data_IF_244464230787
#
_entry.id   IF_244464230787
#
_cell.length_a   1.000
_cell.length_b   1.000
_cell.length_c   1.000
_cell.angle_alpha   90.00
_cell.angle_beta   90.00
_cell.angle_gamma   90.00
#
_symmetry.space_group_name_H-M   'P 1'
#
loop_
_entity.id
_entity.type
_entity.pdbx_description
1 polymer ?
#
# COMPACT_ATOMS: atom_id res chain seq x y z
N UNK A 1 9.52 -65.36 88.75
CA UNK A 1 9.01 -65.83 87.94
C UNK A 1 8.11 -66.37 87.37
N UNK A 2 7.07 -65.29 85.98
CA UNK A 2 6.34 -65.91 85.73
C UNK A 2 6.73 -66.56 84.05
N UNK A 3 6.11 -67.63 83.72
CA UNK A 3 7.18 -68.09 82.62
C UNK A 3 5.62 -67.30 81.33
N UNK A 4 6.29 -66.86 80.44
CA UNK A 4 5.90 -66.19 79.17
C UNK A 4 5.76 -67.48 78.23
N UNK A 5 4.72 -68.52 78.17
CA UNK A 5 4.72 -69.36 77.15
C UNK A 5 5.35 -68.62 75.65
N UNK A 6 5.44 -69.35 74.70
CA UNK A 6 5.63 -68.25 73.35
C UNK A 6 4.30 -68.91 72.69
N UNK A 7 4.16 -67.42 72.20
CA UNK A 7 2.35 -67.61 71.28
C UNK A 7 3.54 -68.69 70.03
N UNK A 8 2.86 -69.40 69.76
CA UNK A 8 2.95 -70.42 68.31
C UNK A 8 1.65 -69.97 67.43
N UNK A 9 1.44 -69.25 67.22
CA UNK A 9 0.30 -69.00 66.05
C UNK A 9 -0.38 -67.50 65.86
N UNK A 10 0.29 -66.86 65.25
CA UNK A 10 0.29 -65.59 64.27
C UNK A 10 -0.52 -66.64 63.03
N UNK A 11 -1.47 -66.86 63.31
CA UNK A 11 -2.26 -67.72 61.78
C UNK A 11 -2.13 -66.61 60.66
N UNK A 12 -1.37 -66.88 59.54
CA UNK A 12 -1.29 -66.67 58.48
C UNK A 12 -3.18 -66.47 57.98
N UNK A 13 -3.98 -65.25 58.43
CA UNK A 13 -5.41 -64.68 58.12
C UNK A 13 -5.88 -64.76 56.86
N UNK A 14 -5.06 -65.01 55.83
CA UNK A 14 -5.77 -65.16 54.33
C UNK A 14 -4.52 -65.86 53.98
N UNK A 15 -4.71 -67.18 53.47
CA UNK A 15 -3.84 -67.84 52.30
C UNK A 15 -4.37 -67.49 50.60
N UNK A 16 -3.93 -67.40 50.19
CA UNK A 16 -4.28 -66.31 48.65
C UNK A 16 -3.66 -68.05 47.91
N UNK A 17 -4.56 -68.54 47.40
CA UNK A 17 -4.10 -69.45 46.54
C UNK A 17 -3.34 -68.54 45.19
N UNK A 18 -2.26 -69.25 44.80
CA UNK A 18 -2.21 -68.84 43.53
C UNK A 18 -3.11 -68.53 42.65
N UNK A 19 -3.27 -67.67 41.39
CA UNK A 19 -2.29 -66.65 41.56
C UNK A 19 -2.72 -65.39 41.99
N UNK A 20 -3.72 -65.11 42.94
CA UNK A 20 -4.32 -64.38 43.85
C UNK A 20 -2.94 -63.21 44.83
N UNK A 21 -2.17 -64.13 45.59
CA UNK A 21 -1.53 -64.02 46.12
C UNK A 21 -0.35 -62.64 45.76
N UNK A 22 0.00 -63.40 44.23
CA UNK A 22 1.02 -62.72 43.53
C UNK A 22 -0.13 -60.97 42.98
N UNK A 23 -1.36 -61.23 43.02
CA UNK A 23 -1.88 -59.94 42.71
C UNK A 23 -1.73 -59.47 43.44
N UNK A 24 -2.45 -59.29 44.84
CA UNK A 24 -2.37 -58.72 45.80
C UNK A 24 -1.02 -57.93 45.98
N UNK A 25 0.21 -58.79 46.10
CA UNK A 25 1.38 -58.36 46.17
C UNK A 25 1.83 -56.94 45.45
N UNK A 26 1.18 -57.22 44.14
CA UNK A 26 1.46 -55.86 43.38
C UNK A 26 0.89 -54.99 43.07
N UNK A 27 -1.03 -54.80 43.82
CA UNK A 27 -1.66 -53.71 44.26
C UNK A 27 -1.00 -52.85 44.95
N UNK A 28 -0.08 -52.85 45.78
CA UNK A 28 0.24 -51.22 46.44
C UNK A 28 1.26 -51.00 45.60
N UNK A 29 2.06 -50.97 44.52
CA UNK A 29 2.79 -50.75 43.43
C UNK A 29 1.63 -50.00 42.06
N UNK A 30 0.81 -51.02 41.70
CA UNK A 30 0.12 -50.65 40.87
C UNK A 30 -1.04 -49.39 41.17
N UNK A 31 -1.58 -49.64 42.51
CA UNK A 31 -2.66 -48.49 42.67
C UNK A 31 -2.18 -47.06 42.73
N UNK A 32 -0.33 -46.31 42.86
CA UNK A 32 -0.38 -45.62 42.78
C UNK A 32 -0.09 -44.80 41.43
N UNK A 33 0.83 -45.95 40.58
CA UNK A 33 1.04 -45.74 39.02
C UNK A 33 -0.52 -45.13 38.35
N UNK A 34 -1.81 -45.72 38.82
CA UNK A 34 -2.71 -45.95 38.13
C UNK A 34 -3.54 -44.44 38.33
N UNK A 35 -3.43 -43.82 39.81
CA UNK A 35 -3.45 -42.80 40.41
C UNK A 35 -3.17 -41.37 39.82
N UNK A 36 -1.03 -41.75 39.81
CA UNK A 36 -0.64 -40.73 39.38
C UNK A 36 -1.00 -40.73 37.42
N UNK A 37 -0.97 -41.65 36.81
CA UNK A 37 -1.35 -41.45 35.12
C UNK A 37 -2.57 -41.01 35.33
N UNK A 38 -3.89 -40.66 36.55
CA UNK A 38 -5.31 -40.40 35.90
C UNK A 38 -4.76 -39.05 36.27
N UNK A 39 -4.11 -38.27 36.97
CA UNK A 39 -4.00 -36.82 37.54
C UNK A 39 -3.38 -36.35 36.31
N UNK A 40 -2.05 -36.84 35.70
CA UNK A 40 -1.53 -36.23 34.50
C UNK A 40 -2.45 -36.10 33.79
N UNK A 41 -3.31 -37.22 32.89
CA UNK A 41 -4.59 -37.31 31.76
C UNK A 41 -5.24 -36.04 32.02
N UNK A 42 -5.80 -35.86 33.41
CA UNK A 42 -6.52 -34.77 33.54
C UNK A 42 -6.29 -33.26 33.78
N UNK A 43 -4.91 -33.62 34.21
CA UNK A 43 -4.12 -31.88 34.67
C UNK A 43 -3.78 -31.49 32.97
N UNK A 44 -3.60 -32.27 31.69
CA UNK A 44 -3.69 -31.69 30.96
C UNK A 44 -4.80 -30.60 30.24
N UNK A 45 -5.84 -31.15 30.85
CA UNK A 45 -6.54 -30.10 30.28
C UNK A 45 -7.07 -28.86 30.46
N UNK A 46 -5.88 -28.34 31.23
CA UNK A 46 -6.17 -26.88 32.15
C UNK A 46 -4.19 -26.18 31.24
N UNK A 47 -3.93 -26.89 30.45
CA UNK A 47 -2.40 -26.67 30.15
C UNK A 47 -2.83 -26.16 28.69
N UNK A 48 -2.23 -25.02 27.88
CA UNK A 48 -2.34 -24.88 26.64
C UNK A 48 -1.49 -25.74 25.46
N UNK A 49 -2.04 -25.74 24.40
CA UNK A 49 -2.03 -27.04 23.34
C UNK A 49 -0.60 -26.86 22.92
N UNK A 50 0.04 -26.10 23.05
CA UNK A 50 1.63 -25.69 22.42
C UNK A 50 2.78 -25.93 23.43
N UNK A 51 2.26 -26.26 24.70
CA UNK A 51 3.49 -26.01 25.75
C UNK A 51 4.07 -27.59 26.30
N UNK A 52 5.25 -27.72 25.88
CA UNK A 52 5.87 -29.04 26.07
C UNK A 52 5.13 -29.75 26.73
N UNK A 53 5.58 -29.01 28.07
CA UNK A 53 4.79 -29.60 29.23
C UNK A 53 3.53 -30.27 29.59
N UNK A 54 2.69 -29.71 28.72
CA UNK A 54 1.58 -31.06 27.84
C UNK A 54 1.79 -32.41 27.72
N UNK A 55 2.68 -32.10 26.60
CA UNK A 55 2.88 -33.32 26.00
C UNK A 55 4.11 -34.07 26.82
N UNK A 56 4.90 -33.73 27.62
CA UNK A 56 5.28 -34.54 29.08
C UNK A 56 4.77 -34.72 29.55
N UNK A 57 3.53 -34.01 30.59
CA UNK A 57 2.73 -35.07 31.51
C UNK A 57 1.28 -36.04 30.42
N UNK A 58 1.37 -35.51 29.34
CA UNK A 58 0.20 -36.70 28.44
C UNK A 58 1.97 -37.72 28.25
N UNK A 59 2.11 -38.20 27.65
CA UNK A 59 3.67 -38.97 27.72
C UNK A 59 3.98 -39.59 29.52
N UNK A 60 4.06 -38.74 30.36
CA UNK A 60 4.17 -39.73 31.59
C UNK A 60 3.17 -40.63 32.39
N UNK A 61 2.05 -39.44 32.14
CA UNK A 61 0.70 -40.50 32.15
C UNK A 61 0.74 -41.87 31.54
N UNK A 62 0.95 -42.01 29.85
CA UNK A 62 0.80 -43.02 29.48
C UNK A 62 1.29 -43.82 29.73
N UNK A 63 2.88 -43.62 30.02
CA UNK A 63 3.84 -44.42 30.96
C UNK A 63 3.74 -45.27 32.16
N UNK A 64 2.55 -44.51 32.88
CA UNK A 64 2.10 -44.99 34.10
C UNK A 64 1.46 -45.68 34.25
N UNK A 65 0.42 -45.73 33.20
CA UNK A 65 -1.13 -46.97 32.85
C UNK A 65 -0.11 -47.68 32.40
N UNK A 66 0.78 -47.67 31.03
CA UNK A 66 1.14 -49.37 30.42
C UNK A 66 1.96 -50.01 31.47
N UNK A 67 3.02 -49.12 32.17
CA UNK A 67 3.66 -50.29 33.33
C UNK A 67 2.83 -50.83 34.59
N UNK A 68 1.52 -49.84 34.69
CA UNK A 68 0.67 -50.30 35.87
C UNK A 68 -0.05 -52.13 35.22
N UNK A 69 -0.20 -51.52 33.77
CA UNK A 69 -1.22 -52.63 33.19
C UNK A 69 -0.27 -53.92 33.01
N UNK A 70 0.93 -53.79 32.55
CA UNK A 70 2.06 -54.38 32.26
C UNK A 70 2.47 -55.21 33.16
N UNK A 71 2.56 -54.21 34.85
CA UNK A 71 3.09 -54.94 36.15
C UNK A 71 1.48 -56.15 36.34
N UNK A 72 0.50 -55.98 36.30
CA UNK A 72 -0.54 -56.74 36.53
C UNK A 72 -0.91 -57.70 35.51
N UNK A 73 -0.53 -57.33 34.17
CA UNK A 73 -0.49 -58.63 33.00
C UNK A 73 0.82 -59.97 33.25
N UNK A 74 2.09 -59.00 33.65
CA UNK A 74 3.07 -59.78 34.17
C UNK A 74 2.81 -60.53 35.33
N UNK A 75 1.93 -60.14 36.18
CA UNK A 75 1.31 -60.96 37.75
C UNK A 75 0.21 -61.94 37.50
N UNK A 76 -0.64 -62.04 36.31
CA UNK A 76 -1.68 -62.40 36.37
C UNK A 76 -1.20 -63.60 35.31
N UNK A 77 -0.38 -63.54 34.27
CA UNK A 77 0.36 -64.83 33.35
C UNK A 77 0.86 -65.11 33.98
N UNK A 78 2.80 -64.14 34.24
CA UNK A 78 4.18 -64.34 34.55
C UNK A 78 3.68 -66.04 35.13
N UNK A 79 2.91 -66.85 35.55
CA UNK A 79 3.59 -67.68 36.63
C UNK A 79 2.64 -69.17 36.04
N UNK A 80 1.38 -69.07 35.36
CA UNK A 80 0.73 -70.33 34.92
C UNK A 80 0.52 -70.09 33.09
N UNK A 81 0.76 -69.18 32.50
CA UNK A 81 0.78 -68.88 31.10
C UNK A 81 1.49 -69.46 29.78
N UNK A 82 1.58 -70.78 29.84
CA UNK A 82 2.53 -71.48 28.46
C UNK A 82 3.28 -72.32 29.15
N UNK A 83 3.27 -73.60 29.63
CA UNK A 83 4.16 -74.40 29.23
C UNK A 83 4.21 -75.41 30.83
N UNK A 84 5.02 -76.83 30.71
CA UNK A 84 5.45 -77.28 31.98
C UNK A 84 6.58 -76.12 32.69
N UNK A 85 6.28 -76.67 34.22
CA UNK A 85 7.58 -75.55 35.27
C UNK A 85 8.39 -75.47 34.57
N UNK A 86 9.27 -76.09 33.51
CA UNK A 86 10.09 -75.73 33.01
C UNK A 86 10.37 -74.60 32.35
N UNK A 87 9.13 -74.06 31.36
CA UNK A 87 8.39 -73.06 30.71
C UNK A 87 8.57 -71.56 30.96
N UNK A 88 8.43 -71.41 32.06
CA UNK A 88 7.98 -70.26 32.84
C UNK A 88 8.95 -68.68 32.17
N UNK A 89 8.55 -68.07 31.28
CA UNK A 89 8.94 -67.50 30.47
C UNK A 89 10.32 -66.64 31.35
N UNK A 90 11.45 -66.63 31.58
CA UNK A 90 12.50 -66.61 32.43
C UNK A 90 12.30 -64.99 32.95
N UNK A 91 12.76 -65.40 34.34
CA UNK A 91 13.04 -63.70 34.76
C UNK A 91 11.77 -63.47 35.88
N UNK A 92 10.75 -64.39 36.12
CA UNK A 92 9.69 -64.93 36.85
C UNK A 92 10.17 -64.27 38.62
N UNK A 93 11.20 -65.37 38.73
CA UNK A 93 11.69 -65.37 39.97
C UNK A 93 12.78 -64.33 40.36
N UNK A 94 13.65 -63.74 39.02
CA UNK A 94 14.12 -62.49 39.10
C UNK A 94 13.38 -61.21 39.57
N UNK A 95 12.37 -61.26 39.19
CA UNK A 95 11.31 -60.02 39.03
C UNK A 95 10.61 -60.03 40.60
N UNK A 96 10.14 -61.11 40.74
CA UNK A 96 9.55 -61.44 42.59
C UNK A 96 10.61 -61.28 43.42
N UNK A 97 11.62 -61.58 43.09
CA UNK A 97 13.13 -60.97 43.75
C UNK A 97 13.45 -60.09 43.66
N UNK A 98 13.53 -59.09 42.78
CA UNK A 98 14.19 -57.81 42.71
C UNK A 98 12.48 -56.87 43.37
N UNK A 99 10.95 -57.54 43.01
CA UNK A 99 10.42 -56.32 43.77
C UNK A 99 9.99 -56.92 45.43
N UNK A 100 10.36 -57.73 45.29
CA UNK A 100 10.59 -58.44 47.37
C UNK A 100 12.00 -57.49 47.88
N UNK A 101 13.35 -57.57 47.01
CA UNK A 101 14.14 -56.63 47.51
C UNK A 101 14.26 -55.31 47.43
N UNK A 102 13.03 -55.07 46.42
CA UNK A 102 12.14 -53.43 46.49
C UNK A 102 11.76 -53.29 47.77
N UNK A 103 10.91 -53.89 48.52
CA UNK A 103 9.91 -54.21 49.42
C UNK A 103 10.45 -54.40 50.11
N UNK A 104 11.75 -55.28 50.82
CA UNK A 104 12.45 -55.19 51.85
C UNK A 104 13.53 -53.84 52.14
N UNK A 105 13.91 -53.47 50.72
CA UNK A 105 14.71 -52.30 51.27
C UNK A 105 13.60 -50.99 51.55
N UNK A 106 12.17 -50.58 51.44
CA UNK A 106 11.49 -49.86 51.06
C UNK A 106 10.87 -49.84 53.06
N UNK A 107 10.14 -51.00 52.77
CA UNK A 107 9.90 -51.44 54.10
C UNK A 107 10.31 -52.32 55.09
N UNK A 108 11.37 -53.29 54.69
CA UNK A 108 11.89 -53.87 55.97
C UNK A 108 12.53 -52.91 57.11
N UNK A 109 12.73 -51.92 56.79
CA UNK A 109 13.01 -50.80 57.94
C UNK A 109 11.84 -50.10 58.35
N UNK A 110 11.80 -49.47 59.93
CA UNK A 110 10.86 -48.27 59.85
C UNK A 110 10.99 -47.02 59.35
N UNK A 111 12.44 -46.98 59.58
CA UNK A 111 12.99 -45.69 58.67
C UNK A 111 12.89 -45.88 57.45
N UNK A 112 13.42 -46.75 56.53
CA UNK A 112 13.23 -46.63 55.05
C UNK A 112 11.57 -45.92 54.57
N UNK A 113 10.80 -47.18 55.67
CA UNK A 113 9.36 -46.32 55.45
C UNK A 113 8.93 -45.34 55.08
N UNK A 114 9.06 -44.95 56.59
CA UNK A 114 8.67 -43.40 57.55
C UNK A 114 9.94 -42.42 56.23
N UNK A 115 10.50 -42.66 55.70
CA UNK A 115 11.45 -42.04 54.46
C UNK A 115 10.61 -41.86 53.30
N UNK A 116 10.44 -43.04 52.77
CA UNK A 116 9.34 -43.66 51.71
C UNK A 116 8.59 -42.56 51.52
N UNK A 117 7.63 -42.77 52.85
CA UNK A 117 5.97 -42.08 52.93
C UNK A 117 6.49 -40.13 53.02
N UNK A 118 7.34 -39.88 53.13
CA UNK A 118 7.69 -38.43 53.20
C UNK A 118 7.98 -37.91 52.11
N UNK A 119 8.23 -39.09 51.23
CA UNK A 119 8.70 -38.54 49.73
C UNK A 119 7.89 -38.50 48.76
N UNK A 120 7.17 -39.79 49.19
CA UNK A 120 5.46 -39.48 48.57
C UNK A 120 4.93 -38.66 48.35
N UNK A 121 5.08 -38.12 49.94
CA UNK A 121 3.54 -36.84 50.74
C UNK A 121 4.17 -36.08 49.79
N UNK A 122 5.48 -35.26 50.04
CA UNK A 122 6.34 -34.53 49.31
C UNK A 122 5.91 -34.24 48.11
N UNK A 123 6.42 -35.20 47.34
CA UNK A 123 5.58 -35.39 46.10
C UNK A 123 4.31 -35.03 45.39
N UNK A 124 3.20 -35.96 46.23
CA UNK A 124 2.16 -35.49 46.09
C UNK A 124 1.80 -34.50 46.27
N UNK A 125 1.79 -33.78 47.08
CA UNK A 125 1.91 -32.16 48.01
C UNK A 125 2.47 -31.24 46.81
N UNK A 126 3.78 -31.47 46.33
CA UNK A 126 4.01 -30.94 45.14
C UNK A 126 3.12 -31.04 43.90
N UNK A 127 2.77 -32.05 43.63
CA UNK A 127 1.74 -32.38 42.16
C UNK A 127 0.64 -31.75 42.48
N UNK A 128 0.05 -31.82 44.29
CA UNK A 128 -1.28 -31.30 44.35
C UNK A 128 -1.05 -29.84 44.14
N UNK A 129 0.12 -28.97 44.81
CA UNK A 129 0.09 -27.94 44.42
C UNK A 129 0.34 -27.22 42.86
N UNK A 130 0.90 -27.94 42.10
CA UNK A 130 1.01 -27.47 41.00
C UNK A 130 -0.66 -27.82 39.77
N UNK A 131 -1.14 -28.95 40.17
CA UNK A 131 -1.98 -29.33 39.15
C UNK A 131 -3.74 -29.14 40.25
N UNK A 132 -3.41 -29.51 41.38
CA UNK A 132 -4.51 -29.22 41.88
C UNK A 132 -5.42 -27.44 41.91
N UNK A 133 -3.83 -26.61 42.38
CA UNK A 133 -3.96 -25.08 42.54
C UNK A 133 -2.68 -24.57 41.61
N UNK A 134 -3.11 -24.90 40.23
CA UNK A 134 -2.71 -24.20 39.50
C UNK A 134 -2.45 -22.52 39.86
N UNK A 135 -1.42 -21.60 39.88
CA UNK A 135 -2.20 -20.42 40.51
C UNK A 135 -2.73 -19.60 39.06
N UNK A 136 -4.13 -19.73 38.88
CA UNK A 136 -4.84 -18.65 38.48
C UNK A 136 -5.48 -19.22 37.06
N UNK A 137 -6.23 -20.46 37.11
CA UNK A 137 -6.82 -20.90 35.58
C UNK A 137 -7.44 -19.84 34.93
N UNK A 138 -7.97 -18.59 35.76
CA UNK A 138 -9.11 -17.87 35.16
C UNK A 138 -8.30 -17.17 34.65
N UNK A 139 -6.86 -16.43 34.84
CA UNK A 139 -6.21 -15.51 34.44
C UNK A 139 -5.45 -15.79 33.40
N UNK A 140 -5.63 -16.96 32.65
CA UNK A 140 -5.02 -17.27 31.44
C UNK A 140 -6.05 -16.98 30.32
N UNK A 141 -7.19 -17.13 30.29
CA UNK A 141 -8.40 -17.34 29.42
C UNK A 141 -8.39 -15.33 29.61
N UNK A 142 -8.74 -14.97 30.40
CA UNK A 142 -8.70 -13.25 31.00
C UNK A 142 -7.48 -12.30 30.38
N UNK A 143 -6.52 -12.80 29.64
CA UNK A 143 -4.83 -12.57 29.62
C UNK A 143 -5.09 -12.55 27.77
N UNK A 144 -5.34 -13.30 27.79
CA UNK A 144 -5.92 -13.68 26.45
C UNK A 144 -7.02 -12.72 25.60
N UNK A 145 -8.26 -12.78 26.45
CA UNK A 145 -9.48 -11.70 26.15
C UNK A 145 -8.81 -10.41 25.78
N UNK A 146 -8.04 -10.17 27.49
CA UNK A 146 -7.68 -8.86 27.29
C UNK A 146 -6.31 -8.66 25.95
N UNK A 147 -5.74 -9.29 25.91
CA UNK A 147 -4.43 -8.97 24.38
C UNK A 147 -5.47 -9.33 23.24
N UNK A 148 -6.37 -10.08 23.20
CA UNK A 148 -7.28 -9.80 22.24
C UNK A 148 -8.42 -8.66 21.84
N UNK A 149 -8.55 -8.10 22.89
CA UNK A 149 -9.02 -6.68 23.19
C UNK A 149 -8.24 -5.84 22.67
N UNK A 150 -7.26 -5.89 22.78
CA UNK A 150 -5.99 -4.93 22.91
C UNK A 150 -5.81 -4.56 21.69
N UNK A 151 -5.85 -6.09 20.37
CA UNK A 151 -5.44 -6.05 19.43
C UNK A 151 -6.37 -5.35 18.86
N UNK A 152 -7.63 -5.71 19.04
CA UNK A 152 -9.11 -5.25 18.16
C UNK A 152 -9.35 -3.82 18.78
N UNK A 153 -8.69 -3.30 19.81
CA UNK A 153 -8.69 -1.75 20.31
C UNK A 153 -7.95 -0.73 19.14
N UNK A 154 -6.31 -1.47 18.55
CA UNK A 154 -5.43 -1.09 17.68
C UNK A 154 -6.06 -1.20 16.58
N UNK A 155 -6.80 -2.20 16.11
CA UNK A 155 -7.20 -1.86 14.97
C UNK A 155 -8.06 -1.23 14.84
N UNK A 156 -8.99 -0.94 15.46
CA UNK A 156 -10.05 0.06 15.59
C UNK A 156 -9.35 1.30 15.78
N UNK A 157 -8.24 1.61 16.76
CA UNK A 157 -8.15 3.03 16.19
C UNK A 157 -7.18 3.38 14.59
N UNK A 158 -6.53 2.29 14.35
CA UNK A 158 -5.94 2.49 12.47
C UNK A 158 -7.06 2.86 11.59
N UNK A 159 -8.30 2.22 11.84
CA UNK A 159 -9.25 2.25 11.31
C UNK A 159 -9.84 3.83 11.22
N UNK A 160 -10.32 4.23 12.83
CA UNK A 160 -10.67 5.14 12.89
C UNK A 160 -9.49 6.80 12.12
N UNK A 161 -8.07 6.28 12.27
CA UNK A 161 -7.08 6.89 11.92
C UNK A 161 -7.10 7.45 9.91
N UNK A 162 -7.56 6.35 9.94
CA UNK A 162 -7.72 6.25 8.20
C UNK A 162 -8.99 6.70 8.03
N UNK A 163 -10.28 6.59 8.57
CA UNK A 163 -11.49 7.41 8.04
C UNK A 163 -11.56 8.70 8.94
N UNK A 164 -10.58 9.51 9.16
CA UNK A 164 -10.17 10.69 9.83
C UNK A 164 -9.28 11.50 8.69
N UNK A 165 -8.84 10.94 8.00
CA UNK A 165 -7.72 11.13 6.92
C UNK A 165 -8.61 11.09 5.30
N UNK A 166 -9.66 10.17 5.36
CA UNK A 166 -10.50 10.29 3.90
C UNK A 166 -11.68 11.34 4.62
N UNK A 167 -11.91 11.61 5.66
CA UNK A 167 -12.68 12.76 6.18
C UNK A 167 -11.78 14.01 5.60
N UNK A 168 -10.80 13.94 6.00
CA UNK A 168 -10.01 15.35 5.52
C UNK A 168 -9.55 15.41 4.13
N UNK A 169 -9.48 14.41 3.28
CA UNK A 169 -9.45 14.52 1.95
C UNK A 169 -10.50 15.04 1.00
N UNK A 170 -11.49 14.24 1.51
CA UNK A 170 -13.60 14.34 1.02
C UNK A 170 -13.78 15.82 1.36
N UNK A 171 -13.10 16.41 2.43
CA UNK A 171 -13.51 17.57 2.85
C UNK A 171 -12.53 18.63 1.90
N UNK A 172 -11.48 18.42 1.72
CA UNK A 172 -10.44 19.33 0.48
C UNK A 172 -10.87 18.93 -0.96
N UNK A 173 -11.68 17.88 -1.79
CA UNK A 173 -12.20 18.03 -2.36
C UNK A 173 -13.23 18.44 -2.61
N UNK A 174 -14.01 18.38 -1.63
CA UNK A 174 -15.51 19.33 -1.70
C UNK A 174 -15.31 20.71 -1.79
N UNK A 175 -14.19 21.27 -0.51
CA UNK A 175 -13.75 22.41 -0.83
C UNK A 175 -13.28 22.80 -1.93
N UNK A 176 -12.66 22.41 -3.36
CA UNK A 176 -12.07 22.64 -3.89
C UNK A 176 -13.16 22.31 -5.40
N UNK A 177 -14.63 21.43 -5.40
CA UNK A 177 -15.56 21.64 -6.16
C UNK A 177 -16.11 22.50 -5.65
N UNK A 178 -16.40 23.27 -4.74
CA UNK A 178 -17.27 24.42 -4.35
C UNK A 178 -16.53 25.38 -5.24
N UNK A 179 -15.32 25.97 -5.04
CA UNK A 179 -14.38 26.83 -5.69
C UNK A 179 -14.13 26.57 -7.20
N UNK A 180 -14.37 25.68 -7.77
CA UNK A 180 -14.65 25.36 -9.16
C UNK A 180 -16.29 25.67 -9.93
N UNK A 181 -16.67 25.26 -8.95
CA UNK A 181 -18.37 26.11 -9.12
C UNK A 181 -18.87 27.07 -9.17
N UNK A 182 -17.89 28.06 -8.01
CA UNK A 182 -18.21 29.12 -8.26
C UNK A 182 -17.56 29.72 -9.49
N UNK A 183 -16.45 29.61 -9.63
CA UNK A 183 -15.34 29.48 -11.37
C UNK A 183 -16.35 29.57 -11.94
N UNK A 184 -17.10 28.49 -12.52
CA UNK A 184 -18.08 28.58 -13.30
C UNK A 184 -19.21 28.90 -13.70
N UNK A 185 -19.44 29.29 -12.38
CA UNK A 185 -20.45 30.61 -12.05
C UNK A 185 -20.44 32.11 -12.39
N UNK A 186 -19.14 32.56 -12.41
CA UNK A 186 -18.53 33.82 -12.71
C UNK A 186 -18.08 33.88 -13.94
N UNK A 187 -17.71 32.49 -14.86
CA UNK A 187 -17.54 32.25 -16.06
C UNK A 187 -18.83 32.47 -16.81
N UNK A 188 -19.96 32.15 -16.37
CA UNK A 188 -21.33 31.73 -16.78
C UNK A 188 -21.54 33.21 -16.74
N UNK A 189 -21.91 34.14 -15.46
CA UNK A 189 -21.91 35.58 -15.65
C UNK A 189 -21.61 36.26 -16.88
N UNK A 190 -20.49 36.30 -16.51
CA UNK A 190 -19.36 36.84 -17.64
C UNK A 190 -19.62 36.60 -19.12
N UNK A 191 -20.24 35.60 -19.50
CA UNK A 191 -20.43 34.72 -20.98
C UNK A 191 -21.52 35.59 -21.51
N UNK A 192 -22.96 35.33 -20.31
CA UNK A 192 -24.00 36.08 -20.46
C UNK A 192 -24.05 37.35 -20.77
N UNK A 193 -23.07 38.00 -19.89
CA UNK A 193 -22.98 39.67 -20.34
C UNK A 193 -22.71 40.24 -21.64
N UNK A 194 -21.31 39.45 -21.98
CA UNK A 194 -20.55 39.54 -23.60
C UNK A 194 -21.94 39.20 -24.40
N UNK A 195 -22.67 38.13 -24.14
CA UNK A 195 -23.37 37.57 -25.69
C UNK A 195 -24.71 39.31 -25.44
N UNK A 196 -25.22 39.52 -23.86
CA UNK A 196 -26.04 40.39 -24.27
C UNK A 196 -25.60 41.51 -24.66
N UNK A 197 -24.13 41.99 -24.42
CA UNK A 197 -23.79 43.03 -25.00
C UNK A 197 -23.72 43.13 -26.61
N UNK A 198 -22.96 41.73 -26.93
CA UNK A 198 -23.02 41.05 -28.39
C UNK A 198 -24.37 41.56 -29.09
N UNK A 199 -25.37 41.09 -28.66
CA UNK A 199 -26.94 41.34 -29.08
C UNK A 199 -27.15 42.51 -28.95
N UNK A 200 -26.97 43.49 -27.52
CA UNK A 200 -27.09 44.70 -28.09
C UNK A 200 -26.47 45.00 -29.50
N UNK A 201 -25.14 45.61 -29.38
CA UNK A 201 -24.34 45.49 -30.16
C UNK A 201 -24.74 45.36 -31.93
N UNK A 202 -25.17 44.11 -32.15
CA UNK A 202 -25.83 43.60 -33.31
C UNK A 202 -27.20 44.41 -33.48
N UNK A 203 -27.94 44.82 -32.35
CA UNK A 203 -29.27 45.79 -32.63
C UNK A 203 -28.75 47.03 -33.10
N UNK A 204 -27.77 47.72 -32.55
CA UNK A 204 -27.31 48.75 -33.07
C UNK A 204 -26.56 48.73 -34.22
N UNK A 205 -26.05 47.99 -34.66
CA UNK A 205 -25.34 47.68 -35.82
C UNK A 205 -26.78 47.67 -37.10
N UNK A 206 -27.31 46.73 -37.01
CA UNK A 206 -28.66 46.60 -37.44
C UNK A 206 -29.31 47.40 -37.72
N UNK A 207 -30.12 48.48 -36.81
CA UNK A 207 -30.42 50.29 -36.91
C UNK A 207 -29.65 51.06 -37.52
N UNK A 208 -28.17 51.00 -37.60
CA UNK A 208 -27.33 51.35 -38.32
C UNK A 208 -27.92 50.96 -39.56
N UNK A 209 -27.42 50.03 -40.05
CA UNK A 209 -27.61 49.55 -41.39
C UNK A 209 -29.55 49.89 -41.89
N UNK A 210 -30.40 49.81 -40.95
CA UNK A 210 -31.29 50.21 -41.59
C UNK A 210 -31.85 52.04 -41.75
N UNK A 211 -30.92 53.01 -40.80
CA UNK A 211 -30.72 54.30 -41.05
C UNK A 211 -28.95 54.48 -41.64
N UNK A 212 -28.66 53.87 -42.00
CA UNK A 212 -27.70 53.96 -43.71
C UNK A 212 -28.22 54.56 -44.67
N UNK A 213 -28.42 55.33 -44.71
CA UNK A 213 -29.56 55.73 -46.05
C UNK A 213 -29.01 54.65 -47.15
N UNK A 214 -29.65 53.77 -47.38
CA UNK A 214 -29.90 52.73 -48.40
C UNK A 214 -29.05 53.87 -49.57
N UNK A 215 -27.91 53.54 -49.94
CA UNK A 215 -27.22 54.16 -51.10
C UNK A 215 -28.60 54.85 -51.91
N UNK A 216 -29.06 56.34 -51.67
CA UNK A 216 -30.55 56.45 -52.25
C UNK A 216 -30.26 56.88 -53.95
N UNK A 217 -31.39 56.33 -54.22
CA UNK A 217 -31.69 56.25 -55.29
C UNK A 217 -31.36 57.69 -56.46
N UNK A 218 -31.13 58.56 -55.53
CA UNK A 218 -30.43 59.73 -55.49
C UNK A 218 -28.66 59.77 -55.92
N UNK A 219 -28.28 58.98 -54.22
CA UNK A 219 -27.04 59.17 -54.57
C UNK A 219 -26.45 57.92 -55.62
N UNK A 220 -27.09 57.28 -55.86
CA UNK A 220 -26.98 56.22 -57.06
C UNK A 220 -26.92 56.82 -58.54
N UNK A 221 -28.09 57.75 -58.60
CA UNK A 221 -28.40 58.72 -59.89
C UNK A 221 -27.27 60.13 -59.99
N UNK A 222 -26.76 60.19 -58.82
CA UNK A 222 -25.64 61.53 -59.09
C UNK A 222 -24.28 60.97 -59.27
N UNK A 223 -24.13 59.44 -58.67
CA UNK A 223 -22.83 59.01 -59.12
C UNK A 223 -23.03 58.47 -60.79
N UNK A 224 -24.12 58.10 -61.22
CA UNK A 224 -24.89 58.12 -62.62
C UNK A 224 -24.13 59.23 -63.44
N UNK A 225 -25.24 60.52 -63.17
CA UNK A 225 -24.50 62.05 -63.29
C UNK A 225 -23.44 62.10 -63.51
N UNK A 226 -22.48 61.66 -62.26
CA UNK A 226 -21.05 62.24 -62.18
C UNK A 226 -20.44 61.03 -63.17
N UNK A 227 -20.18 59.51 -63.96
CA UNK A 227 -20.36 58.89 -64.04
C UNK A 227 -20.69 59.49 -65.98
N UNK A 228 -21.67 59.85 -66.43
CA UNK A 228 -21.75 60.41 -67.90
C UNK A 228 -21.13 62.38 -67.82
N UNK A 229 -20.76 62.46 -66.53
CA UNK A 229 -20.14 64.08 -67.21
C UNK A 229 -18.69 63.71 -66.98
N UNK A 230 -17.89 62.15 -66.37
CA UNK A 230 -16.82 62.07 -66.57
C UNK A 230 -16.88 61.40 -67.61
N UNK A 231 -17.15 60.78 -68.12
CA UNK A 231 -17.49 60.12 -69.77
C UNK A 231 -17.61 61.31 -70.43
N UNK A 232 -18.23 61.98 -70.16
CA UNK A 232 -17.66 63.90 -71.82
C UNK A 232 -16.49 63.74 -71.78
N UNK A 233 -15.85 64.08 -70.40
CA UNK A 233 -14.74 64.48 -69.74
C UNK A 233 -13.47 63.76 -70.56
N UNK A 234 -13.37 62.23 -70.27
CA UNK A 234 -13.13 61.03 -70.79
C UNK A 234 -12.86 61.26 -72.14
N UNK A 235 -14.32 61.40 -72.86
CA UNK A 235 -14.44 61.84 -74.85
C UNK A 235 -13.57 63.04 -74.62
N UNK A 236 -13.84 64.42 -74.21
CA UNK A 236 -12.40 65.65 -74.16
C UNK A 236 -11.43 64.96 -74.34
N UNK A 237 -10.57 64.41 -73.12
CA UNK A 237 -9.72 63.95 -72.86
C UNK A 237 -9.35 62.90 -73.99
N UNK A 238 -9.75 62.26 -74.18
CA UNK A 238 -9.69 61.38 -75.30
C UNK A 238 -9.03 61.90 -76.97
N UNK A 239 -9.95 62.85 -77.20
CA UNK A 239 -9.52 63.16 -77.97
C UNK A 239 -8.48 64.76 -77.81
N UNK A 240 -7.82 65.04 -76.98
CA UNK A 240 -6.73 65.76 -76.39
C UNK A 240 -5.73 64.81 -76.26
N UNK A 241 -5.86 63.61 -75.89
CA UNK A 241 -4.68 62.72 -76.07
C UNK A 241 -4.27 62.27 -77.71
N UNK A 242 -5.75 61.82 -78.46
CA UNK A 242 -5.28 61.77 -79.73
C UNK A 242 -4.67 62.94 -80.56
N UNK A 243 -5.01 64.37 -79.99
CA UNK A 243 -4.19 65.72 -80.22
C UNK A 243 -3.22 65.51 -79.51
N UNK A 244 -3.22 65.01 -78.72
CA UNK A 244 -1.29 64.77 -77.88
C UNK A 244 -0.41 63.89 -77.92
N UNK A 245 -1.64 62.50 -78.36
CA UNK A 245 -0.43 61.25 -79.17
C UNK A 245 0.21 61.91 -80.51
N UNK A 246 -0.41 63.33 -81.52
CA UNK A 246 0.08 63.15 -82.03
C UNK A 246 1.67 64.50 -81.98
N UNK A 247 1.32 65.17 -80.40
CA UNK A 247 2.31 65.31 -80.18
C UNK A 247 3.46 64.87 -79.33
N UNK A 248 3.04 63.80 -78.98
CA UNK A 248 3.58 62.72 -78.04
C UNK A 248 4.56 62.09 -79.21
N UNK A 249 4.31 61.22 -80.38
CA UNK A 249 4.95 60.90 -81.78
C UNK A 249 6.17 61.76 -81.69
N UNK A 250 6.52 62.99 -81.04
CA UNK A 250 7.66 63.58 -80.85
C UNK A 250 8.91 63.40 -79.77
N UNK A 251 8.52 62.70 -78.79
CA UNK A 251 9.55 61.85 -77.33
C UNK A 251 9.06 61.25 -76.77
N UNK A 252 10.30 60.11 -76.39
CA UNK A 252 9.96 58.76 -75.25
C UNK A 252 10.28 59.49 -73.80
N UNK A 253 9.15 59.14 -73.14
CA UNK A 253 8.71 58.63 -71.88
C UNK A 253 10.19 57.98 -70.71
N UNK A 254 10.74 58.44 -69.85
CA UNK A 254 11.85 57.78 -68.91
C UNK A 254 11.41 56.66 -68.16
N UNK A 255 12.27 56.10 -67.96
CA UNK A 255 12.20 54.23 -67.18
C UNK A 255 12.18 54.60 -66.05
N UNK A 256 11.38 53.36 -65.08
CA UNK A 256 11.57 52.98 -63.55
C UNK A 256 12.85 52.43 -63.45
N UNK A 257 13.11 52.32 -62.22
CA UNK A 257 14.61 51.87 -61.80
C UNK A 257 14.18 50.84 -61.29
N UNK A 258 15.12 49.51 -61.67
CA UNK A 258 14.99 48.09 -61.92
C UNK A 258 15.68 47.48 -60.64
N UNK A 259 17.07 48.23 -60.39
CA UNK A 259 17.49 47.82 -59.06
C UNK A 259 17.12 47.45 -58.29
N UNK A 260 16.13 48.80 -57.43
CA UNK A 260 15.38 48.59 -56.00
C UNK A 260 14.24 47.58 -55.96
N UNK A 261 13.92 47.11 -57.33
CA UNK A 261 12.83 46.14 -57.34
C UNK A 261 14.04 44.31 -56.87
N UNK A 262 15.25 44.18 -57.25
CA UNK A 262 15.88 43.38 -57.45
C UNK A 262 16.12 43.43 -56.23
N UNK A 263 16.63 44.72 -55.27
CA UNK A 263 17.32 44.32 -54.07
C UNK A 263 16.57 44.17 -52.72
N UNK A 264 15.16 44.37 -53.11
CA UNK A 264 13.81 43.75 -52.44
C UNK A 264 13.66 42.47 -52.13
N UNK A 265 13.83 42.01 -53.68
CA UNK A 265 13.59 40.46 -53.64
C UNK A 265 14.44 39.80 -53.10
N UNK A 266 15.66 40.33 -53.17
CA UNK A 266 16.53 39.47 -52.11
C UNK A 266 16.99 39.57 -50.47
N UNK A 267 16.38 40.54 -50.25
CA UNK A 267 15.70 40.64 -48.62
C UNK A 267 15.05 39.87 -47.96
N UNK A 268 13.61 39.76 -49.06
CA UNK A 268 12.64 38.73 -48.78
C UNK A 268 12.75 37.25 -48.95
N UNK A 269 13.59 36.90 -49.82
CA UNK A 269 14.12 35.60 -49.96
C UNK A 269 14.89 34.96 -48.57
N UNK A 270 15.63 35.99 -47.84
CA UNK A 270 16.47 35.60 -46.74
C UNK A 270 15.50 36.17 -45.71
N UNK A 271 14.68 36.57 -45.22
CA UNK A 271 13.61 36.72 -44.72
C UNK A 271 12.19 35.67 -44.62
N UNK A 272 12.45 34.87 -45.64
CA UNK A 272 11.45 33.81 -45.85
C UNK A 272 12.61 32.85 -45.23
N UNK A 273 13.56 32.62 -45.52
CA UNK A 273 14.66 31.80 -45.07
C UNK A 273 14.57 31.38 -43.29
N UNK A 274 14.47 32.34 -42.89
CA UNK A 274 15.13 32.82 -41.73
C UNK A 274 13.90 32.15 -40.35
N UNK A 275 12.62 32.81 -41.10
CA UNK A 275 11.45 32.27 -40.95
C UNK A 275 11.23 30.68 -40.61
N UNK A 276 11.42 30.42 -41.93
CA UNK A 276 11.14 28.69 -42.12
C UNK A 276 12.24 27.83 -40.80
N UNK A 277 13.56 28.54 -40.80
CA UNK A 277 14.26 27.64 -39.79
C UNK A 277 14.19 28.31 -37.99
N UNK A 278 13.25 28.97 -37.64
CA UNK A 278 12.66 29.44 -36.65
C UNK A 278 11.75 28.56 -36.33
N UNK A 279 10.65 28.41 -37.50
CA UNK A 279 9.34 27.25 -37.48
C UNK A 279 9.91 26.03 -37.50
N UNK A 280 10.63 25.30 -37.70
CA UNK A 280 11.38 24.26 -37.28
C UNK A 280 11.43 24.07 -36.09
N UNK A 281 12.48 25.10 -35.93
CA UNK A 281 13.27 25.52 -34.65
C UNK A 281 12.19 25.10 -33.33
N UNK A 282 11.05 25.29 -33.49
CA UNK A 282 9.65 25.53 -32.63
C UNK A 282 9.01 24.79 -32.71
N UNK A 283 9.11 23.56 -33.93
CA UNK A 283 7.84 22.56 -33.72
C UNK A 283 8.91 21.13 -33.14
N UNK A 284 10.41 21.24 -33.32
CA UNK A 284 11.51 20.48 -32.35
C UNK A 284 10.97 20.89 -31.28
N UNK A 285 11.21 22.17 -31.09
CA UNK A 285 11.13 22.52 -29.10
C UNK A 285 9.58 22.06 -28.48
N UNK A 286 8.76 22.24 -29.57
CA UNK A 286 7.26 21.44 -29.07
C UNK A 286 7.20 20.13 -28.70
N UNK A 287 8.14 19.25 -29.57
CA UNK A 287 8.15 18.16 -29.33
C UNK A 287 9.15 17.71 -27.83
N UNK A 288 10.33 18.62 -27.71
CA UNK A 288 10.97 17.86 -26.91
C UNK A 288 10.56 18.68 -25.23
N UNK A 289 9.30 19.82 -25.76
CA UNK A 289 8.81 19.86 -24.46
C UNK A 289 7.77 19.30 -23.72
N UNK A 290 7.15 18.60 -24.34
CA UNK A 290 6.59 17.48 -24.13
C UNK A 290 7.68 16.34 -23.37
N UNK A 291 8.36 15.82 -24.08
CA UNK A 291 9.51 14.69 -23.40
C UNK A 291 10.07 15.63 -21.75
N UNK A 292 10.24 16.71 -21.87
CA UNK A 292 11.14 17.50 -20.69
C UNK A 292 9.52 16.95 -19.87
N UNK A 293 8.51 17.37 -20.25
CA UNK A 293 6.88 17.44 -19.47
C UNK A 293 6.77 15.89 -18.49
N UNK A 294 6.84 15.15 -19.55
CA UNK A 294 7.25 13.29 -19.08
C UNK A 294 8.71 12.65 -17.82
N UNK A 295 9.54 13.63 -18.69
CA UNK A 295 10.83 13.66 -17.68
C UNK A 295 10.36 14.43 -16.15
N UNK A 296 9.86 15.22 -15.90
CA UNK A 296 9.69 16.15 -14.94
C UNK A 296 8.81 15.20 -13.84
N UNK A 297 7.29 14.43 -14.95
CA UNK A 297 6.57 13.50 -13.82
C UNK A 297 7.26 12.34 -13.55
N UNK A 298 8.40 11.62 -13.86
CA UNK A 298 9.04 10.75 -13.54
C UNK A 298 10.35 11.03 -12.27
N UNK A 299 11.18 12.16 -12.59
CA UNK A 299 11.45 12.79 -11.75
C UNK A 299 11.19 13.00 -10.46
N UNK A 300 9.50 13.57 -10.31
CA UNK A 300 9.17 13.32 -9.10
C UNK A 300 8.79 12.19 -8.55
N UNK A 301 8.46 11.04 -9.22
CA UNK A 301 8.59 9.76 -8.73
C UNK A 301 9.78 9.09 -8.28
N UNK A 302 10.78 9.82 -8.77
CA UNK A 302 12.29 9.34 -7.87
C UNK A 302 12.76 10.32 -6.78
N UNK A 303 12.53 11.89 -6.90
CA UNK A 303 12.72 11.99 -5.83
C UNK A 303 11.96 11.91 -4.27
N UNK A 304 10.65 11.60 -4.73
CA UNK A 304 9.77 10.59 -3.80
C UNK A 304 10.07 8.99 -3.00
N UNK A 305 10.77 8.76 -3.95
CA UNK A 305 11.27 7.01 -3.48
C UNK A 305 13.20 7.80 -3.38
N UNK A 306 13.92 8.37 -3.34
CA UNK A 306 15.12 8.44 -3.10
C UNK A 306 14.96 8.61 -1.13
N UNK A 307 16.37 8.88 -1.12
CA UNK A 307 17.12 8.47 0.36
C UNK A 307 16.99 9.93 1.01
N UNK A 308 16.25 11.05 0.36
CA UNK A 308 16.57 12.26 1.01
C UNK A 308 15.88 12.81 2.27
N UNK A 309 16.00 13.68 2.76
CA UNK A 309 15.50 14.47 3.83
C UNK A 309 13.87 14.82 3.66
N UNK A 310 12.99 14.27 4.58
CA UNK A 310 11.43 14.75 4.24
C UNK A 310 11.35 16.17 3.97
N UNK A 311 12.33 16.95 4.41
CA UNK A 311 12.21 18.56 4.22
C UNK A 311 12.81 18.61 2.47
N UNK A 312 13.66 18.28 2.07
CA UNK A 312 14.64 18.55 0.78
C UNK A 312 13.52 17.52 0.07
N UNK A 313 12.75 16.43 0.21
CA UNK A 313 11.90 16.04 -0.91
C UNK A 313 10.70 17.03 -1.44
N UNK A 314 9.91 17.80 -0.14
CA UNK A 314 8.82 18.42 -0.04
C UNK A 314 9.38 20.04 -1.02
N UNK A 315 10.48 20.52 -0.98
CA UNK A 315 10.96 21.22 -1.39
C UNK A 315 11.10 20.77 -2.88
N UNK A 316 12.08 19.87 -3.45
CA UNK A 316 12.33 19.79 -4.62
C UNK A 316 10.98 18.95 -5.50
N UNK A 317 10.32 18.30 -4.65
CA UNK A 317 8.97 18.22 -5.53
C UNK A 317 7.97 19.12 -5.40
N UNK A 318 8.27 19.98 -4.40
CA UNK A 318 7.96 21.54 -5.16
C UNK A 318 7.91 22.67 -6.27
N UNK A 319 9.19 22.41 -6.38
CA UNK A 319 9.99 23.06 -7.38
C UNK A 319 9.77 22.65 -8.83
N UNK A 320 9.79 20.87 -8.61
CA UNK A 320 9.36 20.26 -10.51
C UNK A 320 8.17 20.78 -10.51
N UNK A 321 7.04 20.55 -9.92
CA UNK A 321 5.82 20.67 -9.72
C UNK A 321 5.74 22.37 -10.47
N UNK A 322 6.31 23.11 -9.82
CA UNK A 322 6.32 24.65 -10.53
C UNK A 322 6.64 24.98 -11.83
N UNK A 323 8.05 23.96 -11.91
CA UNK A 323 8.75 24.08 -13.01
C UNK A 323 7.53 23.45 -14.51
N UNK A 324 7.08 22.15 -13.89
CA UNK A 324 6.42 21.81 -14.47
C UNK A 324 4.81 22.50 -15.16
N UNK A 325 4.38 23.06 -14.26
CA UNK A 325 3.16 23.97 -14.62
C UNK A 325 3.71 25.64 -15.32
N UNK A 326 5.12 25.72 -15.28
CA UNK A 326 5.34 26.76 -16.12
C UNK A 326 5.51 26.75 -17.22
N UNK A 327 6.00 25.10 -17.57
CA UNK A 327 6.88 24.21 -19.26
C UNK A 327 5.37 24.42 -19.49
N UNK A 328 3.88 23.60 -18.83
CA UNK A 328 2.83 23.52 -19.69
C UNK A 328 1.79 24.66 -20.13
N UNK A 329 2.51 25.88 -19.90
CA UNK A 329 1.93 27.42 -20.18
C UNK A 329 2.18 27.32 -21.68
N UNK A 330 3.92 27.87 -21.84
CA UNK A 330 4.88 28.05 -22.93
C UNK A 330 4.44 27.37 -23.47
N UNK A 331 4.21 25.62 -23.44
CA UNK A 331 4.08 24.33 -24.18
C UNK A 331 2.68 24.57 -24.84
N UNK A 332 1.83 25.01 -24.36
CA UNK A 332 0.26 25.31 -25.08
C UNK A 332 -0.15 25.54 -26.57
N UNK A 333 -0.58 24.88 -27.29
CA UNK A 333 -0.89 25.32 -28.59
C UNK A 333 -2.20 26.11 -28.58
N UNK A 334 -1.79 27.53 -28.70
CA UNK A 334 -2.81 28.41 -28.97
C UNK A 334 -2.56 29.33 -30.22
N UNK A 335 -3.70 29.15 -31.10
CA UNK A 335 -3.63 29.26 -32.37
C UNK A 335 -2.90 30.99 -33.10
N UNK A 336 -2.47 31.57 -31.91
CA UNK A 336 -2.03 32.76 -32.75
C UNK A 336 -0.67 33.46 -31.98
N UNK A 337 0.33 31.85 -31.74
CA UNK A 337 1.87 32.60 -31.42
C UNK A 337 2.46 33.24 -32.66
N UNK A 338 2.60 34.32 -32.91
CA UNK A 338 3.60 34.98 -33.71
C UNK A 338 5.36 34.77 -33.26
N UNK A 339 5.87 35.27 -34.16
CA UNK A 339 7.07 34.93 -34.17
C UNK A 339 8.79 35.07 -32.74
N UNK A 340 8.17 36.33 -32.18
CA UNK A 340 8.53 36.41 -30.91
C UNK A 340 8.54 34.76 -29.79
N UNK A 341 7.14 34.69 -29.62
CA UNK A 341 6.71 34.04 -28.94
C UNK A 341 7.33 32.24 -29.06
N UNK A 342 7.92 31.74 -29.96
CA UNK A 342 8.50 30.56 -30.30
C UNK A 342 10.02 30.89 -30.02
N UNK A 343 10.58 32.11 -30.39
CA UNK A 343 12.07 32.06 -29.79
C UNK A 343 12.03 32.05 -27.76
N UNK A 344 11.21 32.70 -27.45
CA UNK A 344 10.20 32.35 -25.88
C UNK A 344 10.70 31.20 -25.33
N UNK A 345 9.84 30.37 -25.86
CA UNK A 345 9.43 28.88 -26.26
C UNK A 345 10.46 28.22 -26.46
N UNK A 346 11.59 28.07 -27.06
CA UNK A 346 12.88 27.71 -27.18
C UNK A 346 13.42 27.79 -26.06
N UNK A 347 14.05 28.83 -25.62
CA UNK A 347 14.43 29.50 -24.53
C UNK A 347 14.07 28.80 -23.07
N UNK A 348 13.35 29.19 -23.18
CA UNK A 348 12.46 27.89 -21.80
C UNK A 348 12.80 26.56 -21.72
N UNK A 349 12.14 25.52 -22.63
CA UNK A 349 13.05 24.97 -22.94
C UNK A 349 14.43 24.37 -22.05
N UNK A 350 14.93 24.77 -23.22
CA UNK A 350 16.92 25.20 -22.22
C UNK A 350 17.31 25.24 -20.83
N UNK A 351 16.43 25.87 -20.35
CA UNK A 351 16.51 26.49 -19.13
C UNK A 351 15.69 25.56 -17.93
N UNK A 352 14.80 24.91 -18.87
CA UNK A 352 14.44 23.93 -18.03
C UNK A 352 15.07 22.32 -17.74
N UNK A 353 15.67 22.32 -18.87
CA UNK A 353 16.61 21.38 -19.10
C UNK A 353 17.92 21.48 -18.23
N UNK A 354 18.53 22.19 -17.91
CA UNK A 354 19.41 22.23 -17.15
C UNK A 354 18.97 22.63 -15.91
N UNK A 355 17.90 23.00 -15.24
CA UNK A 355 17.09 23.00 -13.86
C UNK A 355 16.87 21.53 -13.69
N UNK A 356 16.37 20.65 -14.24
CA UNK A 356 16.37 18.88 -14.30
C UNK A 356 17.51 18.45 -14.26
N UNK A 357 18.13 19.02 -15.24
CA UNK A 357 20.03 17.75 -14.62
C UNK A 357 20.73 18.07 -13.70
N UNK A 358 20.45 19.69 -12.99
CA UNK A 358 20.73 19.74 -11.91
C UNK A 358 20.48 19.44 -10.61
N UNK A 359 18.80 18.96 -11.03
CA UNK A 359 17.89 18.08 -9.80
C UNK A 359 18.91 16.86 -9.68
N UNK A 360 18.90 16.02 -11.14
CA UNK A 360 18.80 14.48 -11.30
C UNK A 360 20.62 14.33 -10.77
N UNK A 361 21.42 15.17 -10.50
CA UNK A 361 22.71 15.15 -10.04
C UNK A 361 22.67 15.20 -8.53
N UNK A 362 21.53 16.55 -8.06
CA UNK A 362 21.80 16.57 -6.26
C UNK A 362 20.84 15.47 -5.94
N UNK A 363 20.10 14.64 -6.38
CA UNK A 363 19.18 12.89 -6.09
C UNK A 363 20.14 12.25 -6.36
N UNK A 364 21.17 11.98 -7.33
CA UNK A 364 22.47 11.04 -7.70
C UNK A 364 23.30 11.35 -6.46
N UNK A 365 23.91 12.44 -6.01
CA UNK A 365 24.44 12.38 -4.65
C UNK A 365 23.69 12.23 -3.50
N UNK A 366 22.58 11.40 -3.61
CA UNK A 366 22.00 11.86 -2.09
C UNK A 366 21.80 10.25 -2.15
N UNK A 367 21.90 9.16 -3.03
CA UNK A 367 21.91 7.69 -2.63
C UNK A 367 23.57 7.29 -2.36
#
# INVERSE_FOLDING_TARGET
MVGISPISDIGVCADFEFPMSDIVAVVPYVLPLLFLGTIFLLYQRYLRRDELRRNALVFFGIVFYVTAFLMLLYTGFGAVWWGPDELTFGSWWFLIGLLQAVTDIIFGSVLTSMVYLIIVVAVMGIAARYVIAPPDPDFVGLQEELKNAQESLKQAEELVQQLEAEKKQLTEQFAQREENLAELQSELESLKSRVESAEAEKLALAKQLEEAPAVSAEREQELLNQIAKKDDVIQSLQSEIDDLRLVVESKPEAAVDTERVSQLESELKTAKATVADVARRAETATEVSDSVISDLAELISTIEGSGLDPSAKIALTSLVKSLGRAMGRVSRPDDEKGPDTRVEMIGAVMMVHEIVDGIKKLVRSSK
#
